data_IF_723783129849
#
_entry.id   IF_723783129849
#
_cell.length_a   1.000
_cell.length_b   1.000
_cell.length_c   1.000
_cell.angle_alpha   90.00
_cell.angle_beta   90.00
_cell.angle_gamma   90.00
#
_symmetry.space_group_name_H-M   'P 1'
#
loop_
_entity.id
_entity.type
_entity.pdbx_description
1 polymer ?
#
# COMPACT_ATOMS: atom_id res chain seq x y z
N UNK A 1 -13.80 -1.40 -13.26
CA UNK A 1 -12.79 -1.45 -11.83
C UNK A 1 -13.03 -0.17 -10.85
N UNK A 2 -13.65 -0.91 -9.38
CA UNK A 2 -13.70 0.03 -8.26
C UNK A 2 -12.57 0.30 -7.73
N UNK A 3 -12.22 1.55 -7.30
CA UNK A 3 -11.49 1.79 -5.75
C UNK A 3 -11.94 1.99 -4.95
N UNK A 4 -11.46 2.03 -3.49
CA UNK A 4 -11.18 0.37 -3.77
C UNK A 4 -11.63 -0.61 -3.91
N UNK A 5 -10.95 -1.49 -4.18
CA UNK A 5 -11.81 -3.20 -4.55
C UNK A 5 -10.45 -4.30 -4.32
N UNK A 6 -11.03 -5.66 -4.23
CA UNK A 6 -9.89 -6.54 -4.70
C UNK A 6 -9.43 -6.53 -6.06
N UNK A 7 -10.37 -5.85 -7.58
CA UNK A 7 -9.65 -5.75 -8.55
C UNK A 7 -8.44 -5.11 -8.45
N UNK A 8 -9.18 -3.75 -7.88
CA UNK A 8 -7.86 -2.48 -7.56
C UNK A 8 -6.42 -3.48 -6.86
N UNK A 9 -6.69 -4.30 -5.99
CA UNK A 9 -5.66 -4.91 -5.64
C UNK A 9 -4.91 -5.97 -6.15
N UNK A 10 -5.26 -6.78 -7.16
CA UNK A 10 -5.09 -7.27 -8.15
C UNK A 10 -3.76 -6.91 -9.06
N UNK A 11 -4.35 -5.25 -9.62
CA UNK A 11 -4.11 -4.94 -10.49
C UNK A 11 -2.39 -3.95 -10.14
N UNK A 12 -2.43 -3.66 -8.85
CA UNK A 12 -1.41 -3.64 -7.61
C UNK A 12 -0.12 -3.63 -7.66
N UNK A 13 -1.00 -5.32 -7.40
CA UNK A 13 0.26 -6.71 -7.37
C UNK A 13 1.07 -6.78 -8.42
N UNK A 14 0.02 -6.85 -9.47
CA UNK A 14 0.85 -6.87 -10.94
C UNK A 14 1.55 -5.40 -11.11
N UNK A 15 1.36 -4.48 -10.95
CA UNK A 15 2.18 -3.15 -11.26
C UNK A 15 3.39 -3.17 -10.63
N UNK A 16 2.94 -3.37 -9.35
CA UNK A 16 4.67 -3.63 -7.78
C UNK A 16 5.44 -4.21 -8.40
N UNK A 17 4.96 -5.95 -9.26
CA UNK A 17 5.59 -6.97 -9.07
C UNK A 17 6.40 -6.75 -10.51
N UNK A 18 5.86 -5.71 -11.68
CA UNK A 18 6.39 -5.06 -12.94
C UNK A 18 7.35 -4.38 -12.74
N UNK A 19 7.42 -3.23 -11.28
CA UNK A 19 8.45 -2.36 -11.32
C UNK A 19 9.55 -2.96 -10.90
N UNK A 20 10.88 -2.40 -12.11
CA UNK A 20 11.81 -2.44 -11.17
C UNK A 20 12.27 -1.47 -10.49
N UNK A 21 11.69 -0.60 -10.33
CA UNK A 21 12.35 0.24 -9.27
C UNK A 21 11.79 -0.13 -7.45
N UNK A 22 10.53 -0.70 -7.88
CA UNK A 22 10.16 -1.32 -6.08
C UNK A 22 10.58 -2.55 -6.36
N UNK A 23 11.28 -2.96 -6.93
CA UNK A 23 12.54 -4.66 -6.49
C UNK A 23 13.36 -3.98 -6.09
N UNK A 24 14.24 -2.88 -6.37
CA UNK A 24 14.92 -2.40 -5.62
C UNK A 24 15.17 -2.08 -4.61
N UNK A 25 13.98 -1.04 -4.31
CA UNK A 25 14.11 -0.54 -2.99
C UNK A 25 13.07 -1.41 -2.26
N UNK A 26 12.93 -2.69 -2.16
CA UNK A 26 11.98 -3.98 -1.51
C UNK A 26 13.04 -4.93 -1.60
N UNK A 27 14.23 -4.64 -2.29
CA UNK A 27 14.92 -5.99 -2.52
C UNK A 27 15.03 -6.93 -0.71
N UNK A 28 15.10 -6.10 0.10
CA UNK A 28 15.67 -6.86 1.31
C UNK A 28 14.17 -7.09 2.05
N UNK A 29 13.62 -6.95 1.68
CA UNK A 29 11.94 -6.89 2.33
C UNK A 29 11.35 -8.00 2.86
N UNK A 30 10.77 -8.40 3.76
CA UNK A 30 10.39 -9.72 4.36
C UNK A 30 9.22 -9.48 5.59
N UNK A 31 8.06 -8.75 5.47
CA UNK A 31 7.03 -7.88 5.75
C UNK A 31 5.95 -8.02 5.24
N UNK A 32 5.02 -8.28 6.08
CA UNK A 32 3.31 -7.75 6.02
C UNK A 32 2.59 -6.61 6.09
N UNK A 33 2.32 -5.97 5.20
CA UNK A 33 1.88 -4.53 5.07
C UNK A 33 0.25 -4.77 5.16
N UNK A 34 -0.24 -4.27 6.00
CA UNK A 34 -2.05 -3.89 5.92
C UNK A 34 -1.90 -2.82 5.22
N UNK A 35 -2.83 -2.58 4.30
CA UNK A 35 -2.96 -0.88 3.40
C UNK A 35 -4.66 -0.66 3.92
N UNK A 36 -5.21 0.48 4.40
CA UNK A 36 -6.71 0.68 5.28
C UNK A 36 -6.94 1.91 4.28
N UNK A 37 -7.71 1.65 3.34
CA UNK A 37 -8.62 2.56 2.41
C UNK A 37 -9.65 3.18 3.22
N UNK A 38 -9.61 4.04 3.99
CA UNK A 38 -11.12 4.03 5.16
C UNK A 38 -10.97 2.57 5.50
N UNK A 39 -12.34 1.79 5.65
CA UNK A 39 -12.76 0.74 6.76
C UNK A 39 -12.66 -0.12 5.18
N UNK A 40 -12.19 -0.14 4.51
CA UNK A 40 -11.44 -1.54 3.48
C UNK A 40 -9.98 -1.23 3.73
N UNK A 41 -9.66 -2.80 4.12
CA UNK A 41 -8.23 -3.39 4.26
C UNK A 41 -8.24 -4.51 3.34
N UNK A 42 -6.99 -4.61 3.25
CA UNK A 42 -6.04 -5.52 2.69
C UNK A 42 -4.56 -5.87 2.99
N UNK A 43 -3.99 -6.90 3.08
CA UNK A 43 -3.78 -7.41 3.73
C UNK A 43 -2.67 -7.83 2.30
N UNK A 44 -0.76 -7.86 2.50
CA UNK A 44 -0.19 -7.76 1.33
C UNK A 44 1.17 -8.76 2.19
N UNK A 45 1.71 -9.49 1.51
CA UNK A 45 3.46 -9.92 1.82
C UNK A 45 4.22 -9.41 1.09
N UNK A 46 5.26 -9.07 1.06
CA UNK A 46 6.39 -8.17 0.71
C UNK A 46 7.54 -9.12 0.76
N UNK A 47 8.35 -9.63 -0.31
CA UNK A 47 9.22 -10.57 -0.05
C UNK A 47 10.31 -10.15 -1.49
N UNK A 48 11.35 -9.87 -0.58
CA UNK A 48 12.48 -10.05 -1.61
C UNK A 48 12.14 -9.05 -2.72
N UNK A 49 11.10 -7.96 -2.80
CA UNK A 49 11.14 -7.08 -3.85
C UNK A 49 10.03 -7.42 -4.46
N UNK A 50 9.38 -8.52 -4.03
CA UNK A 50 7.61 -8.84 -4.83
C UNK A 50 6.81 -8.88 -3.54
N UNK A 51 5.25 -8.77 -3.97
CA UNK A 51 4.03 -9.24 -3.50
C UNK A 51 3.58 -10.71 -3.81
N UNK A 52 3.86 -11.04 -2.54
CA UNK A 52 4.31 -13.04 -3.29
C UNK A 52 2.56 -13.16 -2.74
N UNK A 53 1.81 -12.80 -2.28
CA UNK A 53 0.61 -12.99 -1.57
C UNK A 53 -0.09 -11.28 -1.09
N UNK A 54 -1.64 -11.49 -1.21
CA UNK A 54 -2.43 -10.47 -1.05
C UNK A 54 -3.81 -11.00 -1.07
N UNK A 55 -4.48 -10.40 -0.31
CA UNK A 55 -5.81 -10.75 -0.01
C UNK A 55 -6.72 -9.62 0.99
N UNK A 56 -8.12 -9.37 0.86
CA UNK A 56 -8.96 -8.63 1.88
C UNK A 56 -8.83 -9.31 3.00
N UNK A 57 -8.24 -8.08 4.22
CA UNK A 57 -8.41 -8.42 5.86
C UNK A 57 -9.36 -8.04 6.45
N UNK A 58 -10.19 -9.43 7.39
CA UNK A 58 -11.02 -9.19 7.80
C UNK A 58 -10.38 -9.97 9.18
N UNK A 59 -10.55 -9.08 9.78
CA UNK A 59 -10.05 -9.54 11.25
C UNK A 59 -10.56 -10.47 12.16
N UNK A 60 -11.66 -10.57 12.22
CA UNK A 60 -12.25 -11.93 12.30
C UNK A 60 -11.89 -12.87 11.65
N UNK A 61 -12.01 -13.55 10.69
CA UNK A 61 -11.70 -14.15 9.70
C UNK A 61 -10.00 -14.55 9.21
N UNK A 62 -9.18 -13.76 9.41
CA UNK A 62 -7.84 -13.41 8.79
C UNK A 62 -6.98 -13.51 10.48
N UNK A 63 -6.28 -14.74 10.94
CA UNK A 63 -5.99 -14.47 11.74
C UNK A 63 -4.04 -14.14 11.92
N UNK A 64 -4.06 -13.94 10.37
CA UNK A 64 -2.50 -13.36 10.08
C UNK A 64 -2.44 -12.21 10.74
N UNK A 65 -1.20 -11.64 11.35
CA UNK A 65 -0.75 -10.70 11.77
C UNK A 65 -0.11 -9.80 10.30
N UNK A 66 0.28 -8.68 10.80
CA UNK A 66 0.82 -7.59 9.96
C UNK A 66 2.00 -7.03 10.62
N UNK A 67 3.12 -6.37 10.18
CA UNK A 67 4.30 -5.71 10.69
C UNK A 67 3.46 -4.31 10.77
N UNK A 68 3.31 -4.01 9.82
CA UNK A 68 3.25 -2.78 9.54
C UNK A 68 1.71 -2.02 8.63
N UNK A 69 0.84 -0.69 8.66
CA UNK A 69 0.15 -0.67 7.89
C UNK A 69 -0.06 0.98 7.54
N UNK A 70 -0.33 0.80 6.37
CA UNK A 70 -0.81 2.34 5.61
C UNK A 70 -1.75 2.58 5.55
N UNK A 71 -2.41 3.93 5.86
CA UNK A 71 -3.60 4.14 6.14
C UNK A 71 -4.21 5.35 6.24
N UNK A 72 -5.35 5.68 6.27
CA UNK A 72 -6.13 7.26 5.97
C UNK A 72 -7.73 6.80 5.21
N UNK A 73 -7.78 8.04 5.60
CA UNK A 73 -9.59 8.07 4.92
C UNK A 73 -9.52 7.71 3.37
N UNK A 74 -10.85 7.18 3.13
CA UNK A 74 -11.02 6.96 1.49
C UNK A 74 -10.73 8.40 0.81
N UNK A 75 -11.29 9.29 1.57
CA UNK A 75 -11.32 10.96 1.12
C UNK A 75 -9.79 11.23 0.70
N UNK A 76 -8.72 10.70 0.96
CA UNK A 76 -7.34 11.01 1.45
C UNK A 76 -6.68 10.26 0.46
N UNK A 77 -7.17 9.11 0.26
CA UNK A 77 -6.26 8.24 -0.68
C UNK A 77 -7.49 8.72 -2.27
N UNK A 78 -8.06 9.33 -2.13
CA UNK A 78 -9.04 9.51 -3.57
C UNK A 78 -8.17 10.74 -4.08
N UNK A 79 -7.66 11.93 -2.97
CA UNK A 79 -7.08 13.21 -3.15
C UNK A 79 -5.74 12.38 -3.64
N UNK A 80 -4.90 11.44 -3.09
CA UNK A 80 -3.90 11.40 -3.60
C UNK A 80 -4.15 10.55 -5.07
N UNK A 81 -4.82 9.74 -5.59
CA UNK A 81 -5.14 9.47 -6.87
C UNK A 81 -5.68 10.38 -7.79
N UNK A 82 -6.00 11.24 -7.67
CA UNK A 82 -6.77 12.83 -8.37
C UNK A 82 -5.80 13.61 -8.55
N UNK A 83 -4.64 13.33 -7.90
CA UNK A 83 -3.31 14.37 -7.65
C UNK A 83 -3.94 15.96 -7.03
N UNK A 84 -4.75 15.79 -6.50
CA UNK A 84 -5.50 17.54 -5.46
C UNK A 84 -4.70 17.69 -4.73
N UNK A 85 -3.83 16.86 -3.87
CA UNK A 85 -3.08 16.82 -2.86
C UNK A 85 -1.33 15.78 -3.42
N UNK A 86 -0.21 16.72 -3.04
CA UNK A 86 0.65 15.98 -3.68
C UNK A 86 1.25 14.83 -2.22
N UNK A 87 1.86 13.86 -2.57
CA UNK A 87 1.98 12.42 -1.79
C UNK A 87 3.01 12.98 -0.83
N UNK A 88 3.73 14.29 -0.51
CA UNK A 88 4.30 14.54 0.49
C UNK A 88 3.93 15.39 1.61
N UNK A 89 2.79 15.71 1.10
CA UNK A 89 1.68 16.50 1.76
C UNK A 89 0.98 16.01 2.35
N UNK A 90 0.10 14.90 1.93
CA UNK A 90 -0.65 13.93 2.57
C UNK A 90 0.35 12.82 4.23
N UNK A 91 1.15 12.38 3.51
CA UNK A 91 2.32 12.02 4.67
C UNK A 91 2.78 12.90 5.83
N UNK A 92 3.14 14.60 5.65
CA UNK A 92 3.19 15.43 6.53
C UNK A 92 2.63 15.83 7.35
N UNK A 93 1.26 15.82 6.71
CA UNK A 93 -0.04 16.14 7.47
C UNK A 93 -0.73 14.92 8.44
N UNK A 94 0.30 13.94 8.50
CA UNK A 94 -0.74 12.65 8.86
C UNK A 94 -1.94 12.16 8.08
N UNK A 95 -2.37 12.77 7.14
CA UNK A 95 -3.61 12.48 5.71
C UNK A 95 -3.26 11.23 5.60
N UNK A 96 -2.39 10.66 4.98
CA UNK A 96 -1.88 9.16 5.09
C UNK A 96 -0.85 8.88 5.91
N UNK A 97 -1.21 7.66 6.59
CA UNK A 97 -0.52 7.34 8.19
C UNK A 97 0.55 6.06 7.80
N UNK A 98 1.37 6.12 8.74
CA UNK A 98 2.68 4.34 8.60
C UNK A 98 2.55 3.95 10.27
N UNK A 99 1.58 2.95 10.50
CA UNK A 99 1.65 2.64 11.85
C UNK A 99 2.08 1.35 12.39
N UNK A 100 2.43 0.72 13.27
CA UNK A 100 2.85 -0.33 13.71
C UNK A 100 3.98 -0.78 14.38
N UNK A 101 4.92 -1.75 13.70
CA UNK A 101 6.42 -1.81 13.84
C UNK A 101 7.44 -0.93 12.54
N UNK A 102 7.29 0.61 13.88
CA UNK A 102 7.89 1.53 13.00
C UNK A 102 8.94 1.04 12.30
N UNK A 103 9.79 0.30 12.82
CA UNK A 103 11.50 0.07 12.66
C UNK A 103 11.61 -0.90 11.30
N UNK A 104 10.80 -1.38 11.01
CA UNK A 104 10.62 -2.44 10.20
C UNK A 104 9.88 -1.20 8.66
N UNK A 105 8.85 -0.31 8.92
CA UNK A 105 8.11 0.46 8.22
C UNK A 105 9.48 1.73 8.01
N UNK A 106 10.21 2.22 8.72
CA UNK A 106 11.27 2.82 8.06
C UNK A 106 12.38 2.72 7.90
N UNK A 107 12.72 1.33 7.74
CA UNK A 107 13.62 0.49 7.10
C UNK A 107 13.19 0.56 5.60
N UNK A 108 11.95 0.51 5.46
CA UNK A 108 11.05 0.39 4.30
C UNK A 108 10.50 1.29 3.27
N UNK A 109 11.02 2.64 4.07
CA UNK A 109 10.76 3.93 3.82
C UNK A 109 10.77 4.38 2.42
N UNK A 110 11.64 4.16 1.09
CA UNK A 110 11.77 3.91 -0.31
C UNK A 110 10.59 3.26 -0.84
N UNK A 111 10.39 2.02 0.06
CA UNK A 111 9.14 0.53 -0.77
C UNK A 111 7.68 1.19 -0.80
N UNK A 112 7.48 2.24 0.54
CA UNK A 112 6.12 2.55 0.60
C UNK A 112 6.22 3.77 0.09
N UNK A 113 7.06 4.33 -0.54
CA UNK A 113 7.03 6.01 -1.58
C UNK A 113 6.72 5.62 -2.70
N UNK A 114 7.28 4.38 -3.19
CA UNK A 114 7.30 3.74 -4.44
C UNK A 114 5.92 2.97 -4.94
N UNK A 115 5.28 2.55 -3.77
CA UNK A 115 4.15 1.84 -3.50
C UNK A 115 3.25 2.91 -3.86
N UNK A 116 3.43 4.11 -2.86
CA UNK A 116 2.31 5.08 -3.37
C UNK A 116 2.46 5.79 -4.35
N UNK A 117 3.44 6.18 -4.56
CA UNK A 117 3.52 6.49 -6.64
C UNK A 117 2.66 5.49 -7.17
N UNK A 118 3.13 4.31 -7.33
CA UNK A 118 2.23 3.21 -8.18
C UNK A 118 0.76 3.46 -8.01
N UNK A 119 0.23 3.43 -6.70
CA UNK A 119 -1.45 3.34 -6.22
C UNK A 119 -1.49 5.19 -6.67
N UNK A 120 -1.11 5.78 -6.89
CA UNK A 120 -1.63 6.99 -7.63
C UNK A 120 -1.79 6.96 -9.18
N UNK A 121 -0.88 6.25 -9.35
CA UNK A 121 -0.40 6.84 -11.07
C UNK A 121 -1.07 5.22 -11.95
N UNK A 122 -1.52 4.62 -10.82
CA UNK A 122 -2.31 2.91 -11.98
C UNK A 122 -3.68 3.70 -12.17
N UNK A 123 -3.77 3.24 -13.23
CA UNK A 123 -4.98 3.63 -14.16
C UNK A 123 -6.15 2.73 -14.22
N UNK A 124 -7.28 3.29 -13.69
CA UNK A 124 -8.40 2.33 -13.54
C UNK A 124 -9.35 2.38 -14.51
N UNK A 125 -10.03 1.33 -15.56
CA UNK A 125 -11.10 1.65 -16.28
C UNK A 125 -12.25 1.42 -15.16
N UNK A 126 -12.82 2.97 -15.46
CA UNK A 126 -14.14 2.80 -14.69
C UNK A 126 -15.22 2.13 -15.76
#
# INVERSE_FOLDING_TARGET
MKFPSLEFMESLQAALNDSDRFAVVSKWSDVKVLLCFGDQRYWMKLYGGKVIDMMEYLPMVNPLGWDYMIGGSLENWKALRQGSRPLGHLLDTGSIIVDGDLLQANRLYESTHVMLSIIRDLKIAD
#
